data_IF_289162368469
#
_entry.id   IF_289162368469
#
_cell.length_a   1.000
_cell.length_b   1.000
_cell.length_c   1.000
_cell.angle_alpha   90.00
_cell.angle_beta   90.00
_cell.angle_gamma   90.00
#
_symmetry.space_group_name_H-M   'P 1'
#
loop_
_entity.id
_entity.type
_entity.pdbx_description
1 polymer ?
#
# COMPACT_ATOMS: atom_id res chain seq x y z
N UNK A 1 19.74 0.70 35.15
CA UNK A 1 20.84 0.27 35.45
C UNK A 1 21.76 0.04 34.25
N UNK A 2 22.57 1.19 34.13
CA UNK A 2 23.13 2.24 33.50
C UNK A 2 24.20 1.23 32.89
N UNK A 3 23.71 1.17 31.34
CA UNK A 3 24.61 0.42 30.62
C UNK A 3 25.78 0.90 29.69
N UNK A 4 26.28 2.51 30.60
CA UNK A 4 27.57 3.14 29.76
C UNK A 4 28.74 3.10 31.33
N UNK A 5 28.68 2.45 32.13
CA UNK A 5 29.50 2.13 33.08
C UNK A 5 30.62 0.88 33.01
N UNK A 6 30.44 0.87 31.78
CA UNK A 6 31.28 -0.74 31.47
C UNK A 6 32.45 -0.22 30.18
N UNK A 7 32.56 0.49 29.34
CA UNK A 7 32.84 0.92 28.73
C UNK A 7 34.37 1.82 28.94
N UNK A 8 35.42 1.07 28.59
CA UNK A 8 37.42 1.29 28.99
C UNK A 8 37.37 2.27 27.91
N UNK A 9 38.56 2.99 27.86
CA UNK A 9 39.53 3.80 26.72
C UNK A 9 39.25 3.08 25.31
N UNK A 10 39.76 1.85 25.72
CA UNK A 10 40.13 1.08 24.50
C UNK A 10 38.85 0.23 23.57
N UNK A 11 37.49 0.27 24.55
CA UNK A 11 36.31 -0.09 23.73
C UNK A 11 35.64 0.67 22.87
N UNK A 12 36.31 2.35 23.35
CA UNK A 12 35.82 3.55 22.54
C UNK A 12 36.59 3.87 21.89
N UNK A 13 37.83 3.09 21.38
CA UNK A 13 39.13 3.24 20.40
C UNK A 13 38.65 2.60 19.17
N UNK A 14 37.97 0.98 20.09
CA UNK A 14 37.72 0.16 18.98
C UNK A 14 36.33 0.64 18.41
N UNK A 15 35.44 1.21 18.73
CA UNK A 15 34.26 1.66 18.02
C UNK A 15 34.65 2.92 17.44
N UNK A 16 35.74 3.86 17.72
CA UNK A 16 36.19 4.72 16.45
C UNK A 16 37.04 4.29 15.64
N UNK A 17 37.58 3.03 15.47
CA UNK A 17 38.31 2.70 14.10
C UNK A 17 37.60 1.63 13.67
N UNK A 18 36.22 0.98 14.23
CA UNK A 18 35.64 0.25 13.12
C UNK A 18 34.78 1.13 11.42
N UNK A 19 35.41 0.34 10.92
CA UNK A 19 34.91 0.79 9.62
C UNK A 19 33.72 0.69 9.18
N UNK A 20 33.09 0.16 9.87
CA UNK A 20 31.58 -0.37 10.02
C UNK A 20 30.72 0.99 10.88
N UNK A 21 31.10 1.32 11.96
CA UNK A 21 30.32 2.58 12.78
C UNK A 21 31.01 3.54 12.21
N UNK A 22 32.52 3.47 11.81
CA UNK A 22 32.74 5.01 10.63
C UNK A 22 31.55 5.42 9.10
N UNK A 23 31.19 3.85 8.74
CA UNK A 23 30.19 4.03 7.86
C UNK A 23 29.18 4.37 8.30
N UNK A 24 28.38 4.08 9.67
CA UNK A 24 26.98 3.94 9.75
C UNK A 24 27.29 5.84 10.48
N UNK A 25 28.03 6.69 11.25
CA UNK A 25 28.25 7.71 11.38
C UNK A 25 28.30 8.19 9.79
N UNK A 26 29.40 8.58 9.13
CA UNK A 26 29.63 9.44 7.77
C UNK A 26 28.07 8.96 7.03
N UNK A 27 27.37 7.88 6.82
CA UNK A 27 26.05 8.02 6.27
C UNK A 27 24.82 8.54 6.64
N UNK A 28 25.00 9.69 7.58
CA UNK A 28 24.25 10.67 8.46
C UNK A 28 23.35 11.53 7.44
N UNK A 29 24.55 11.57 6.16
CA UNK A 29 24.11 12.59 5.29
C UNK A 29 23.56 12.01 3.98
N UNK A 30 23.28 10.72 4.19
CA UNK A 30 22.30 10.36 2.84
C UNK A 30 21.23 11.14 2.59
N UNK A 31 20.47 11.72 1.90
CA UNK A 31 19.43 11.98 1.68
C UNK A 31 18.51 10.59 1.43
N UNK A 32 18.14 10.26 2.62
CA UNK A 32 16.98 9.40 2.83
C UNK A 32 15.73 9.52 2.14
N UNK A 33 15.13 9.46 0.40
CA UNK A 33 14.36 9.62 0.22
C UNK A 33 13.04 8.59 1.11
N UNK A 34 12.13 8.46 2.00
CA UNK A 34 11.32 8.05 1.83
C UNK A 34 10.32 8.06 1.40
N UNK A 35 9.97 6.70 0.52
CA UNK A 35 8.34 6.41 -0.05
C UNK A 35 7.38 5.89 0.94
N UNK A 36 6.03 6.13 1.66
CA UNK A 36 5.85 5.53 2.67
C UNK A 36 4.10 6.04 2.04
N UNK A 37 3.35 4.61 1.90
CA UNK A 37 2.30 4.57 1.82
C UNK A 37 1.05 4.15 3.11
N UNK A 38 -0.07 5.12 3.02
CA UNK A 38 -1.08 4.33 4.39
C UNK A 38 -2.53 4.35 3.91
N UNK A 39 -2.84 3.24 4.35
CA UNK A 39 -4.26 2.97 3.98
C UNK A 39 -5.15 2.77 5.01
N UNK A 40 -6.65 3.49 5.19
CA UNK A 40 -7.26 3.36 6.13
C UNK A 40 -8.49 2.44 5.15
N UNK A 41 -9.34 1.68 5.97
CA UNK A 41 -10.37 1.09 5.34
C UNK A 41 -11.41 0.83 6.46
N UNK A 42 -12.68 2.00 6.29
CA UNK A 42 -13.32 1.64 6.89
C UNK A 42 -14.59 0.98 6.16
N UNK A 43 -15.63 0.50 7.36
CA UNK A 43 -16.48 -0.07 7.13
C UNK A 43 -17.83 0.29 7.98
N UNK A 44 -18.82 0.42 6.90
CA UNK A 44 -20.14 1.17 7.20
C UNK A 44 -20.96 -0.31 6.99
N UNK A 45 -22.12 -0.11 7.74
CA UNK A 45 -23.32 -0.50 8.23
C UNK A 45 -24.38 0.18 8.52
N UNK A 46 -25.44 0.06 7.42
CA UNK A 46 -26.92 1.09 7.54
C UNK A 46 -26.49 2.36 8.03
N UNK A 47 -25.61 2.63 7.18
CA UNK A 47 -24.91 4.64 7.45
C UNK A 47 -24.20 4.89 8.68
N UNK A 48 -23.80 3.81 9.93
CA UNK A 48 -22.89 3.88 11.08
C UNK A 48 -21.27 3.21 10.46
N UNK A 49 -20.33 3.38 10.93
CA UNK A 49 -19.21 3.21 10.57
C UNK A 49 -19.01 2.28 12.05
N UNK A 50 -18.57 0.92 11.56
CA UNK A 50 -18.68 -0.24 12.35
C UNK A 50 -17.25 -0.50 12.76
N UNK A 51 -16.50 -0.34 12.02
CA UNK A 51 -14.79 -0.70 11.92
C UNK A 51 -14.07 -0.06 11.20
N UNK A 52 -13.16 0.87 11.62
CA UNK A 52 -12.18 1.72 10.74
C UNK A 52 -12.47 3.10 11.77
N UNK A 53 -11.84 4.21 10.85
CA UNK A 53 -11.61 5.71 11.06
C UNK A 53 -10.13 5.53 11.57
N UNK A 54 -9.42 4.77 11.40
CA UNK A 54 -7.68 5.32 11.93
C UNK A 54 -6.88 4.12 10.90
N UNK A 55 -5.64 5.46 10.02
CA UNK A 55 -4.77 4.65 9.55
C UNK A 55 -4.08 3.46 9.84
N UNK A 56 -3.89 2.59 8.79
CA UNK A 56 -3.45 1.32 9.01
C UNK A 56 -1.55 1.79 8.93
N UNK A 57 -0.83 0.54 9.32
CA UNK A 57 0.66 0.54 9.23
C UNK A 57 1.56 0.78 8.03
N UNK A 58 2.48 0.89 7.84
CA UNK A 58 2.71 1.16 6.70
C UNK A 58 2.53 -0.06 5.65
N UNK A 59 1.72 0.69 4.05
CA UNK A 59 2.50 -0.69 2.98
C UNK A 59 3.48 -1.78 2.66
N UNK A 60 3.18 -2.10 2.04
CA UNK A 60 4.90 -3.29 1.59
C UNK A 60 4.35 -2.82 0.00
N UNK A 61 5.40 -2.16 -0.69
CA UNK A 61 5.68 -1.49 -1.92
C UNK A 61 6.07 -2.85 -2.75
N UNK A 62 5.48 -2.97 -3.70
CA UNK A 62 6.44 -4.36 -4.78
C UNK A 62 7.68 -3.82 -5.36
N UNK A 63 8.46 -4.54 -5.50
CA UNK A 63 9.79 -4.42 -6.67
C UNK A 63 9.19 -4.01 -7.58
N UNK A 64 8.23 -4.51 -8.34
CA UNK A 64 7.59 -4.39 -9.42
C UNK A 64 7.28 -3.13 -9.98
N UNK A 65 6.45 -2.40 -8.57
CA UNK A 65 5.63 -1.35 -8.53
C UNK A 65 6.99 -0.32 -8.27
N UNK A 66 7.73 -0.18 -7.55
CA UNK A 66 8.50 0.34 -7.58
C UNK A 66 10.15 1.04 -8.74
N UNK A 67 10.25 -0.22 -9.86
CA UNK A 67 10.60 -0.68 -10.50
C UNK A 67 10.05 0.30 -11.91
N UNK A 68 8.84 0.38 -11.75
CA UNK A 68 7.33 0.94 -12.63
C UNK A 68 7.59 2.46 -12.28
N UNK A 69 7.19 3.03 -11.33
CA UNK A 69 7.19 4.20 -10.66
C UNK A 69 8.94 4.85 -11.48
N UNK A 70 10.05 4.44 -11.17
CA UNK A 70 11.06 4.64 -11.52
C UNK A 70 10.95 4.71 -12.91
N UNK A 71 10.57 3.93 -13.92
CA UNK A 71 10.92 3.93 -15.14
C UNK A 71 9.95 4.92 -15.86
N UNK A 72 9.03 5.39 -15.12
CA UNK A 72 8.16 6.96 -15.74
C UNK A 72 8.97 7.94 -15.21
N UNK A 73 9.65 7.84 -14.06
CA UNK A 73 9.73 9.29 -14.16
C UNK A 73 11.33 9.56 -14.43
N UNK A 74 12.53 7.89 -14.77
CA UNK A 74 14.04 8.77 -14.61
C UNK A 74 14.08 7.84 -15.75
N UNK A 75 13.02 7.00 -16.78
CA UNK A 75 13.84 6.25 -18.08
C UNK A 75 12.58 7.01 -18.99
N UNK A 76 12.44 5.79 -19.98
CA UNK A 76 11.68 6.00 -21.27
C UNK A 76 10.54 5.34 -21.51
N UNK A 77 9.67 4.67 -20.32
CA UNK A 77 8.47 4.21 -20.12
C UNK A 77 7.61 5.67 -19.70
N UNK A 78 6.97 5.40 -20.75
CA UNK A 78 5.62 6.34 -20.89
C UNK A 78 4.60 6.07 -20.03
N UNK A 79 3.95 7.18 -19.00
CA UNK A 79 2.35 7.03 -17.93
C UNK A 79 1.55 6.25 -19.29
N UNK A 80 0.57 5.47 -18.79
CA UNK A 80 0.28 4.55 -19.79
C UNK A 80 -1.21 5.36 -20.17
N UNK A 81 -1.76 6.65 -18.95
CA UNK A 81 -2.52 7.28 -19.36
C UNK A 81 -2.70 8.45 -18.49
N UNK A 82 -3.80 9.07 -18.71
CA UNK A 82 -4.08 10.68 -17.43
C UNK A 82 -4.33 9.65 -15.89
N UNK A 83 -4.81 8.69 -15.62
CA UNK A 83 -5.26 8.09 -14.42
C UNK A 83 -4.88 6.41 -14.62
N UNK A 84 -3.97 6.02 -13.94
CA UNK A 84 -3.27 4.64 -14.24
C UNK A 84 -3.15 3.71 -12.80
N UNK A 85 -4.28 4.43 -11.99
CA UNK A 85 -3.78 3.68 -10.99
C UNK A 85 -5.10 3.13 -10.62
N UNK A 86 -5.77 2.04 -10.09
CA UNK A 86 -7.02 1.66 -9.53
C UNK A 86 -6.70 0.63 -7.96
N UNK A 87 -7.69 0.98 -7.07
CA UNK A 87 -7.64 0.07 -5.59
C UNK A 87 -8.71 -0.52 -5.61
N UNK A 88 -7.86 -1.89 -5.42
CA UNK A 88 -8.57 -2.87 -5.31
C UNK A 88 -8.21 -3.56 -3.87
N UNK A 89 -9.40 -4.77 -3.33
CA UNK A 89 -9.71 -5.32 -2.12
C UNK A 89 -9.71 -6.79 -2.13
N UNK A 90 -9.27 -7.43 -1.24
CA UNK A 90 -9.01 -8.63 -1.37
C UNK A 90 -9.40 -9.76 0.23
N UNK A 91 -9.30 -10.93 -0.39
CA UNK A 91 -10.03 -11.49 0.47
C UNK A 91 -9.73 -13.04 1.22
N UNK A 92 -8.64 -13.06 0.20
CA UNK A 92 -7.63 -13.93 0.86
C UNK A 92 -6.98 -13.69 2.32
N UNK A 93 -6.50 -14.50 3.49
CA UNK A 93 -5.81 -14.20 4.27
C UNK A 93 -4.29 -14.33 4.02
N UNK A 94 -3.55 -13.64 3.16
CA UNK A 94 -2.26 -13.37 2.65
C UNK A 94 -1.90 -11.81 3.15
N UNK A 95 -0.41 -11.81 3.79
CA UNK A 95 0.73 -11.32 4.11
C UNK A 95 1.23 -10.39 2.47
N UNK A 96 1.07 -9.41 2.29
CA UNK A 96 2.00 -8.95 0.76
C UNK A 96 3.56 -9.09 1.29
N UNK A 97 3.95 -9.25 0.08
CA UNK A 97 5.86 -8.88 0.07
C UNK A 97 6.15 -8.59 -0.71
N UNK A 98 7.99 -7.86 -0.91
CA UNK A 98 8.28 -7.44 -2.11
C UNK A 98 8.09 -7.93 -3.54
N UNK A 99 8.30 -9.21 -3.23
CA UNK A 99 8.16 -9.81 -4.52
C UNK A 99 6.76 -10.15 -5.38
N UNK A 100 5.95 -9.77 -4.22
CA UNK A 100 4.53 -10.06 -5.13
C UNK A 100 4.47 -9.26 -6.81
N UNK A 101 4.07 -9.76 -7.49
CA UNK A 101 3.49 -9.46 -8.87
C UNK A 101 2.02 -9.27 -9.38
N UNK A 102 1.88 -8.70 -10.13
CA UNK A 102 0.30 -8.23 -10.35
C UNK A 102 -0.20 -9.49 -11.19
N UNK A 103 0.76 -10.34 -11.99
CA UNK A 103 0.56 -11.21 -12.55
C UNK A 103 0.49 -12.99 -12.22
N UNK A 104 0.87 -12.82 -10.56
CA UNK A 104 0.32 -13.99 -9.97
C UNK A 104 -0.40 -13.77 -8.44
N UNK A 105 -0.53 -12.36 -8.34
CA UNK A 105 -1.49 -12.34 -7.01
C UNK A 105 -2.44 -11.44 -7.26
N UNK A 106 -3.11 -11.01 -8.40
CA UNK A 106 -4.22 -10.22 -8.79
C UNK A 106 -5.18 -10.76 -9.77
N UNK A 107 -6.21 -10.51 -9.85
CA UNK A 107 -7.25 -11.20 -10.72
C UNK A 107 -8.39 -12.58 -9.76
N UNK A 108 -9.36 -12.99 -10.13
CA UNK A 108 -9.86 -13.98 -9.67
C UNK A 108 -9.05 -14.99 -9.04
N UNK A 109 -7.99 -15.58 -9.83
CA UNK A 109 -7.45 -16.59 -9.06
C UNK A 109 -5.90 -16.26 -9.08
N UNK A 110 -5.59 -14.97 -8.52
CA UNK A 110 -4.39 -14.50 -7.88
C UNK A 110 -4.49 -15.12 -6.70
N UNK A 111 -3.23 -15.23 -6.03
CA UNK A 111 -2.86 -15.83 -4.54
C UNK A 111 -3.75 -14.46 -3.53
N UNK A 112 -3.92 -12.99 -3.70
CA UNK A 112 -4.82 -12.50 -3.17
C UNK A 112 -6.18 -12.31 -2.81
N UNK A 113 -6.74 -13.21 -4.07
CA UNK A 113 -8.15 -13.64 -3.85
C UNK A 113 -8.79 -12.10 -4.29
N UNK A 114 -8.46 -11.78 -5.38
CA UNK A 114 -8.92 -10.07 -5.66
C UNK A 114 -10.69 -10.41 -5.73
N UNK A 115 -11.52 -9.68 -5.07
CA UNK A 115 -12.63 -9.29 -5.22
C UNK A 115 -13.50 -9.38 -6.38
N UNK A 116 -14.69 -10.11 -7.16
CA UNK A 116 -14.74 -10.51 -8.09
C UNK A 116 -16.07 -9.31 -8.12
N UNK A 117 -16.97 -9.48 -8.98
CA UNK A 117 -18.06 -8.78 -9.54
C UNK A 117 -19.71 -9.51 -8.48
N UNK A 118 -19.52 -10.69 -8.83
CA UNK A 118 -20.38 -11.71 -7.56
C UNK A 118 -20.04 -11.46 -6.08
N UNK A 119 -19.25 -10.08 -5.49
CA UNK A 119 -18.77 -10.31 -4.10
C UNK A 119 -19.35 -8.78 -3.71
N UNK A 120 -20.04 -8.04 -4.86
CA UNK A 120 -20.45 -6.37 -4.85
C UNK A 120 -22.27 -6.56 -5.61
N UNK A 121 -23.00 -5.72 -4.44
CA UNK A 121 -24.28 -5.16 -4.99
C UNK A 121 -24.57 -4.67 -6.47
N UNK A 122 -23.68 -4.51 -7.07
CA UNK A 122 -23.26 -3.45 -8.57
C UNK A 122 -22.29 -4.15 -9.15
N UNK A 123 -22.69 -5.25 -10.39
CA UNK A 123 -21.34 -5.59 -11.05
C UNK A 123 -20.94 -4.58 -11.27
N UNK A 124 -19.47 -4.30 -10.92
CA UNK A 124 -18.43 -3.26 -11.25
C UNK A 124 -17.08 -4.05 -12.45
N UNK A 125 -17.04 -4.17 -13.60
CA UNK A 125 -16.20 -4.72 -14.42
C UNK A 125 -15.29 -3.96 -14.14
N UNK A 126 -14.97 -2.91 -13.47
CA UNK A 126 -13.94 -2.42 -13.28
C UNK A 126 -13.37 -1.97 -11.83
N UNK A 127 -12.12 -1.81 -11.06
CA UNK A 127 -11.37 -1.58 -9.89
C UNK A 127 -12.11 -0.08 -9.57
N UNK A 128 -12.17 0.74 -8.72
CA UNK A 128 -11.93 2.59 -8.60
C UNK A 128 -11.05 3.06 -8.75
N UNK A 129 -11.25 3.94 -9.69
CA UNK A 129 -9.89 5.24 -10.17
C UNK A 129 -9.37 5.33 -8.35
N UNK A 130 -7.99 5.55 -8.20
CA UNK A 130 -7.35 6.12 -7.18
C UNK A 130 -7.35 7.61 -7.76
N UNK A 131 -8.69 8.43 -7.54
CA UNK A 131 -8.55 10.19 -7.71
C UNK A 131 -8.12 11.02 -6.66
N UNK A 132 -7.08 10.99 -7.72
CA UNK A 132 -6.23 12.04 -6.93
C UNK A 132 -6.60 13.38 -7.53
N UNK A 133 -6.20 14.80 -6.57
CA UNK A 133 -5.75 16.29 -6.90
C UNK A 133 -4.12 16.33 -7.05
N UNK A 134 -3.61 17.39 -7.99
CA UNK A 134 -2.49 17.54 -7.64
C UNK A 134 -1.71 18.21 -6.12
N UNK A 135 -0.83 18.09 -5.88
CA UNK A 135 -0.33 18.50 -4.84
C UNK A 135 0.90 19.15 -4.76
N UNK A 136 1.25 20.28 -4.06
CA UNK A 136 2.52 20.59 -3.73
C UNK A 136 3.26 20.27 -2.57
N UNK A 137 2.85 19.52 -1.54
CA UNK A 137 3.17 19.15 -0.18
C UNK A 137 4.01 17.85 -0.24
N UNK A 138 4.45 17.24 -1.54
CA UNK A 138 4.69 15.99 -1.46
C UNK A 138 4.13 14.56 -0.85
N UNK A 139 2.51 14.66 -0.58
CA UNK A 139 1.42 14.25 -0.28
C UNK A 139 0.48 13.81 -1.45
N UNK A 140 0.88 12.74 -2.03
CA UNK A 140 -1.09 12.60 -2.61
C UNK A 140 -2.10 11.91 -1.87
N UNK A 141 -3.05 11.90 -2.33
CA UNK A 141 -4.38 10.66 -1.58
C UNK A 141 -5.74 11.08 -2.30
N UNK A 142 -6.28 9.70 -1.99
CA UNK A 142 -7.88 10.03 -3.01
C UNK A 142 -8.39 10.27 -1.37
N UNK A 143 -8.34 11.08 -0.57
CA UNK A 143 -9.31 11.18 0.49
C UNK A 143 -10.51 12.33 0.13
N UNK A 144 -10.29 13.01 -0.99
CA UNK A 144 -11.45 13.47 -0.86
C UNK A 144 -12.32 13.45 -1.78
N UNK A 145 -11.65 12.06 -3.18
CA UNK A 145 -12.89 11.09 -3.67
C UNK A 145 -12.03 9.32 -2.95
N UNK A 146 -13.11 8.63 -1.66
CA UNK A 146 -12.23 7.49 -1.56
C UNK A 146 -13.12 6.27 -2.44
N UNK A 147 -12.25 5.25 -2.90
CA UNK A 147 -12.50 4.27 -3.15
C UNK A 147 -13.55 3.28 -2.52
N UNK A 148 -15.17 3.38 -2.94
CA UNK A 148 -16.06 2.72 -2.04
C UNK A 148 -16.17 1.35 -3.05
N UNK A 149 -16.94 0.48 -1.80
CA UNK A 149 -17.17 -0.82 -2.39
C UNK A 149 -18.46 -1.01 -1.69
N UNK A 150 -19.50 -1.38 -2.34
CA UNK A 150 -20.96 -1.94 -1.81
C UNK A 150 -20.48 -3.18 -1.79
N UNK A 151 -21.11 -4.28 -0.76
CA UNK A 151 -20.60 -5.62 -0.89
C UNK A 151 -22.16 -6.35 -0.90
N UNK A 152 -22.36 -7.85 -1.62
CA UNK A 152 -23.29 -8.45 -1.77
C UNK A 152 -23.19 -9.32 -1.15
N UNK A 153 -21.97 -10.12 -0.93
CA UNK A 153 -21.89 -11.00 0.02
C UNK A 153 -21.06 -11.04 1.55
N UNK A 154 -21.55 -12.54 2.15
CA UNK A 154 -21.13 -12.76 3.75
C UNK A 154 -19.84 -13.11 3.40
N UNK A 155 -18.62 -12.12 3.10
CA UNK A 155 -17.40 -12.43 3.29
C UNK A 155 -16.32 -11.86 3.86
N UNK A 156 -15.21 -12.44 4.34
CA UNK A 156 -14.39 -11.21 5.45
C UNK A 156 -13.37 -10.89 4.10
N UNK A 157 -13.18 -9.24 4.11
CA UNK A 157 -11.57 -8.94 3.64
C UNK A 157 -10.38 -8.66 4.26
N UNK A 158 -9.66 -8.84 3.96
CA UNK A 158 -8.44 -8.64 4.46
C UNK A 158 -7.36 -7.51 3.79
N UNK A 159 -7.55 -7.00 3.05
CA UNK A 159 -6.62 -6.13 2.65
C UNK A 159 -7.29 -5.36 1.40
N UNK A 160 -6.02 -4.43 0.59
CA UNK A 160 -6.27 -3.86 -0.13
C UNK A 160 -5.27 -3.40 -1.24
N UNK A 161 -4.77 -3.22 -2.37
CA UNK A 161 -4.06 -3.11 -3.20
C UNK A 161 -4.12 -1.94 -3.99
N UNK A 162 -2.92 -1.38 -4.91
CA UNK A 162 -3.08 -0.68 -5.59
C UNK A 162 -2.22 -1.01 -7.13
N UNK A 163 -2.98 -1.00 -8.24
CA UNK A 163 -2.53 -1.49 -9.35
C UNK A 163 -3.04 -0.79 -10.86
N UNK A 164 -2.10 -1.02 -11.75
CA UNK A 164 -2.33 -0.40 -12.84
C UNK A 164 -3.37 -0.94 -13.78
N UNK A 165 -4.07 -2.01 -13.44
CA UNK A 165 -5.12 -3.01 -13.89
C UNK A 165 -6.76 -2.82 -13.34
N UNK A 166 -7.02 -2.08 -14.61
CA UNK A 166 -8.59 -1.22 -14.27
C UNK A 166 -9.80 -2.73 -14.63
N UNK A 167 -9.68 -3.59 -15.01
CA UNK A 167 -10.54 -5.05 -14.94
C UNK A 167 -10.22 -5.76 -13.92
N UNK A 168 -10.99 -5.89 -12.93
CA UNK A 168 -10.61 -6.75 -12.03
C UNK A 168 -10.43 -8.40 -11.84
N UNK A 169 -10.58 -9.10 -13.55
CA UNK A 169 -9.99 -9.96 -13.85
C UNK A 169 -8.44 -10.00 -14.92
N UNK A 170 -8.41 -8.91 -14.56
CA UNK A 170 -6.56 -8.60 -15.61
C UNK A 170 -5.81 -9.21 -14.52
N UNK A 171 -4.14 -9.45 -15.29
CA UNK A 171 -3.15 -10.17 -14.39
C UNK A 171 -2.27 -8.81 -14.98
N UNK A 172 -2.67 -8.71 -16.55
CA UNK A 172 -1.46 -7.89 -17.21
C UNK A 172 -0.64 -6.53 -16.84
N UNK A 173 -0.74 -6.08 -15.90
CA UNK A 173 -0.15 -4.90 -15.36
C UNK A 173 0.28 -5.07 -14.22
N UNK A 174 0.70 -3.59 -13.33
CA UNK A 174 1.86 -3.65 -12.68
C UNK A 174 1.20 -3.50 -11.09
N UNK A 175 1.52 -4.63 -10.43
CA UNK A 175 0.95 -4.33 -8.61
C UNK A 175 1.91 -3.32 -7.96
N UNK A 176 1.02 -1.97 -7.84
CA UNK A 176 2.22 -0.66 -7.14
C UNK A 176 2.99 -1.12 -5.48
N UNK A 177 1.81 -1.53 -4.42
CA UNK A 177 1.80 -1.89 -3.40
C UNK A 177 0.61 -2.57 -2.97
N UNK A 178 0.59 -2.81 -1.41
CA UNK A 178 -0.95 -3.95 -1.15
C UNK A 178 -0.68 -3.78 0.71
N UNK A 179 -1.25 -4.24 1.09
CA UNK A 179 -1.50 -3.78 2.75
C UNK A 179 -2.61 -5.34 3.12
N UNK A 180 -1.96 -5.76 3.97
CA UNK A 180 -2.94 -6.95 4.98
C UNK A 180 -3.46 -5.71 5.94
N UNK A 181 -4.72 -5.90 6.09
CA UNK A 181 -5.42 -4.91 7.49
C UNK A 181 -5.01 -5.48 8.75
N UNK A 182 -4.88 -4.73 10.03
CA UNK A 182 -4.34 -5.27 11.54
C UNK A 182 -5.55 -5.86 11.47
N UNK A 183 -6.68 -5.52 11.44
CA UNK A 183 -7.74 -6.30 11.48
C UNK A 183 -8.59 -6.46 10.25
N UNK A 184 -9.00 -7.52 10.07
CA UNK A 184 -10.16 -7.76 9.31
C UNK A 184 -11.48 -7.04 9.05
N UNK A 185 -11.98 -6.95 7.74
CA UNK A 185 -13.19 -6.57 7.81
C UNK A 185 -14.80 -7.92 7.61
N UNK A 186 -15.60 -8.24 8.34
CA UNK A 186 -16.50 -9.21 7.91
C UNK A 186 -17.30 -8.50 7.79
N UNK A 187 -18.07 -8.20 6.03
CA UNK A 187 -18.54 -7.73 5.71
C UNK A 187 -20.12 -8.86 5.45
N UNK A 188 -21.26 -8.14 5.01
CA UNK A 188 -22.25 -8.37 4.73
C UNK A 188 -22.74 -7.57 3.64
N UNK A 189 -24.07 -7.96 2.86
CA UNK A 189 -24.86 -7.61 2.55
C UNK A 189 -25.28 -5.99 2.58
N UNK A 190 -25.50 -5.30 1.41
CA UNK A 190 -25.57 -3.65 1.87
C UNK A 190 -24.40 -2.82 2.51
N UNK A 191 -23.26 -3.79 3.39
CA UNK A 191 -21.90 -3.20 3.82
C UNK A 191 -21.21 -2.49 3.04
N UNK A 192 -20.83 -0.94 3.31
CA UNK A 192 -19.97 0.00 2.49
C UNK A 192 -18.82 0.18 2.95
N UNK A 193 -17.85 -0.64 2.19
CA UNK A 193 -15.90 0.02 2.62
C UNK A 193 -15.75 1.13 1.78
N UNK A 194 -15.04 1.91 2.50
CA UNK A 194 -14.32 3.27 2.10
C UNK A 194 -12.92 2.82 2.04
N UNK A 195 -11.87 3.35 0.87
CA UNK A 195 -10.58 2.84 1.05
C UNK A 195 -10.20 4.28 0.58
N UNK A 196 -9.40 4.55 1.61
CA UNK A 196 -8.51 6.26 1.75
C UNK A 196 -6.97 5.33 1.61
N UNK A 197 -5.86 6.15 0.51
CA UNK A 197 -5.37 5.51 0.24
C UNK A 197 -3.98 6.91 0.08
N UNK A 198 -3.14 7.62 1.07
CA UNK A 198 -2.07 8.60 0.86
C UNK A 198 -0.90 7.94 0.66
N UNK A 199 -0.22 8.92 -0.29
CA UNK A 199 1.35 8.37 -0.58
C UNK A 199 2.33 9.51 -0.42
N UNK A 200 3.13 9.74 0.13
CA UNK A 200 4.28 10.81 1.22
C UNK A 200 5.59 10.31 0.40
N UNK A 201 6.31 11.30 0.00
CA UNK A 201 7.80 11.65 -0.12
C UNK A 201 8.35 12.46 1.03
N UNK A 202 8.99 11.81 1.49
CA UNK A 202 9.80 12.51 2.25
C UNK A 202 11.69 12.67 2.52
N UNK A 203 12.46 13.86 2.81
CA UNK A 203 13.43 13.08 3.10
C UNK A 203 14.04 14.17 4.42
N UNK A 204 14.60 13.35 4.95
CA UNK A 204 15.71 13.69 6.29
C UNK A 204 16.60 15.03 6.16
#
# INVERSE_FOLDING_TARGET
>A
MDLINGLNGGDLEALRDSTDLRYAYQHRAESHLTFRGIWQCDQYRNGKLISGGYPELPNTFTTEGMAYLLNIIFHDISKLASEIWYVGIYKNNVTPAVGNTAAVHLGAAGTYGSCQDADFDLPLTNNPGFETADTATADISNTASKASFTMAATITIYGAYLTTIQAKTGTSGKLMCAKKLTASRAVVDDDVLYIDYGVQCSTS
#
